data_IF_970184960512
#
_entry.id   IF_970184960512
#
_cell.length_a   1.000
_cell.length_b   1.000
_cell.length_c   1.000
_cell.angle_alpha   90.00
_cell.angle_beta   90.00
_cell.angle_gamma   90.00
#
_symmetry.space_group_name_H-M   'P 1'
#
loop_
_entity.id
_entity.type
_entity.pdbx_description
1 polymer ?
#
# COMPACT_ATOMS: atom_id res chain seq x y z
N UNK A 1 3.43 10.67 -10.32
CA UNK A 1 4.03 9.34 -10.11
C UNK A 1 4.21 9.17 -8.78
N UNK A 2 4.78 10.46 -7.86
CA UNK A 2 5.28 10.28 -6.59
C UNK A 2 4.09 9.68 -5.37
N UNK A 3 2.76 9.97 -6.10
CA UNK A 3 1.49 8.95 -5.35
C UNK A 3 1.05 7.82 -5.57
N UNK A 4 1.50 7.57 -6.59
CA UNK A 4 1.63 5.51 -6.60
C UNK A 4 2.89 5.45 -5.73
N UNK A 5 3.43 5.93 -6.23
CA UNK A 5 5.15 5.42 -5.00
C UNK A 5 4.47 5.47 -3.57
N UNK A 6 3.94 6.73 -3.00
CA UNK A 6 3.33 6.30 -1.76
C UNK A 6 2.33 5.81 -1.19
N UNK A 7 1.26 5.45 -2.26
CA UNK A 7 0.24 4.24 -2.33
C UNK A 7 1.42 2.91 -1.92
N UNK A 8 1.98 2.85 -2.93
CA UNK A 8 2.74 1.63 -3.04
C UNK A 8 3.42 0.78 -1.94
N UNK A 9 4.28 2.32 -1.26
CA UNK A 9 5.24 2.20 0.53
C UNK A 9 3.78 1.91 1.09
N UNK A 10 3.33 2.37 1.17
CA UNK A 10 2.00 2.27 2.14
C UNK A 10 1.35 0.55 2.36
N UNK A 11 0.83 0.46 1.47
CA UNK A 11 0.23 -1.00 0.85
C UNK A 11 1.37 -2.14 1.22
N UNK A 12 2.74 -1.99 0.75
CA UNK A 12 4.33 -2.71 0.98
C UNK A 12 4.32 -2.69 2.80
N UNK A 13 4.22 -1.75 3.49
CA UNK A 13 4.85 -2.17 4.50
C UNK A 13 3.62 -2.82 5.46
N UNK A 14 2.27 -2.56 4.91
CA UNK A 14 1.54 -3.27 5.95
C UNK A 14 1.67 -4.59 5.47
N UNK A 15 1.56 -4.95 4.11
CA UNK A 15 1.33 -6.69 3.83
C UNK A 15 2.80 -7.38 4.22
N UNK A 16 3.68 -6.43 4.40
CA UNK A 16 5.18 -6.93 5.07
C UNK A 16 5.23 -7.32 6.69
N UNK A 17 3.91 -7.14 7.35
CA UNK A 17 3.84 -7.36 8.30
C UNK A 17 3.85 -8.88 8.31
N UNK A 18 3.47 -9.64 7.14
CA UNK A 18 4.13 -10.93 7.44
C UNK A 18 4.78 -11.20 6.71
N UNK A 19 5.86 -12.17 7.48
CA UNK A 19 7.34 -12.05 6.43
C UNK A 19 6.94 -13.36 5.31
N UNK A 20 6.05 -14.28 5.44
CA UNK A 20 6.02 -15.14 3.98
C UNK A 20 5.20 -13.94 2.66
N UNK A 21 4.60 -12.93 2.68
CA UNK A 21 3.97 -12.16 1.73
C UNK A 21 4.95 -11.13 1.57
N UNK A 22 5.84 -10.74 2.22
CA UNK A 22 7.17 -10.06 2.40
C UNK A 22 7.61 -10.30 1.13
N UNK A 23 8.63 -11.70 1.79
CA UNK A 23 9.13 -12.37 1.04
C UNK A 23 8.65 -12.65 -0.59
N UNK A 24 7.68 -13.27 -0.88
CA UNK A 24 6.71 -13.13 -2.28
C UNK A 24 6.73 -11.79 -2.81
N UNK A 25 6.29 -11.07 -2.33
CA UNK A 25 6.79 -9.67 -2.83
C UNK A 25 7.68 -9.09 -3.50
N UNK A 26 9.09 -9.31 -2.58
CA UNK A 26 10.40 -9.50 -3.12
C UNK A 26 10.46 -9.92 -3.90
N UNK A 27 10.35 -11.09 -4.26
CA UNK A 27 10.97 -12.33 -5.22
C UNK A 27 10.26 -12.27 -6.52
N UNK A 28 9.09 -11.89 -6.24
CA UNK A 28 7.98 -11.66 -7.78
C UNK A 28 8.26 -9.89 -8.49
N UNK A 29 9.03 -9.43 -7.75
CA UNK A 29 9.41 -7.84 -8.22
C UNK A 29 10.08 -7.89 -9.52
N UNK A 30 10.43 -8.82 -10.20
CA UNK A 30 11.18 -9.67 -11.34
C UNK A 30 10.22 -9.79 -12.39
N UNK A 31 8.97 -10.24 -11.69
CA UNK A 31 7.78 -9.95 -12.86
C UNK A 31 7.65 -9.07 -13.71
N UNK A 32 6.73 -9.12 -14.55
CA UNK A 32 6.15 -7.87 -15.64
C UNK A 32 5.24 -7.11 -14.46
N UNK A 33 5.11 -6.14 -14.68
CA UNK A 33 3.51 -5.37 -14.16
C UNK A 33 2.72 -5.98 -13.86
N UNK A 34 2.17 -6.85 -14.85
CA UNK A 34 1.03 -7.37 -15.25
C UNK A 34 0.71 -8.28 -14.71
N UNK A 35 2.27 -9.15 -14.42
CA UNK A 35 2.01 -10.80 -14.23
C UNK A 35 2.00 -10.58 -12.38
N UNK A 36 2.80 -9.69 -12.00
CA UNK A 36 2.80 -8.92 -10.43
C UNK A 36 1.58 -8.97 -9.94
N UNK A 37 0.69 -8.01 -10.70
CA UNK A 37 -0.58 -7.78 -10.01
C UNK A 37 -1.48 -8.56 -10.43
N UNK A 38 -1.57 -9.46 -11.56
CA UNK A 38 -2.61 -10.30 -11.28
C UNK A 38 -2.04 -11.66 -10.17
N UNK A 39 -1.28 -11.97 -9.76
CA UNK A 39 -0.25 -12.82 -8.71
C UNK A 39 -0.62 -12.60 -7.81
N UNK A 40 -0.64 -11.25 -6.97
CA UNK A 40 -0.24 -10.68 -5.89
C UNK A 40 -2.00 -9.77 -5.27
N UNK A 41 -2.95 -9.79 -6.37
CA UNK A 41 -4.29 -9.19 -6.14
C UNK A 41 -5.38 -10.58 -5.46
N UNK A 42 -5.02 -11.45 -5.70
CA UNK A 42 -5.58 -12.58 -4.61
C UNK A 42 -5.45 -12.55 -2.69
N UNK A 43 -4.09 -12.08 -2.77
CA UNK A 43 -3.06 -11.86 -1.76
C UNK A 43 -3.66 -10.69 -0.83
N UNK A 44 -3.86 -9.35 -1.74
CA UNK A 44 -4.39 -8.27 -1.15
C UNK A 44 -5.46 -8.36 -0.69
N UNK A 45 -6.16 -8.50 -1.42
CA UNK A 45 -7.80 -8.85 -1.29
C UNK A 45 -8.23 -9.98 0.08
N UNK A 46 -7.58 -11.11 0.30
CA UNK A 46 -7.69 -11.76 1.83
C UNK A 46 -7.30 -11.16 2.93
N UNK A 47 -5.64 -10.45 2.78
CA UNK A 47 -5.41 -9.62 3.67
C UNK A 47 -6.33 -8.66 4.47
N UNK A 48 -6.61 -7.69 2.92
CA UNK A 48 -7.83 -6.30 3.63
C UNK A 48 -9.13 -6.93 4.18
N UNK A 49 -9.32 -8.28 3.67
CA UNK A 49 -10.66 -9.02 3.54
C UNK A 49 -10.63 -9.50 5.60
N UNK A 50 -9.09 -9.93 5.88
CA UNK A 50 -9.38 -10.49 7.45
C UNK A 50 -9.30 -9.27 8.06
N UNK A 51 -8.15 -8.14 7.65
CA UNK A 51 -7.73 -7.28 8.75
C UNK A 51 -8.65 -6.11 8.51
N UNK A 52 -9.21 -5.74 7.92
CA UNK A 52 -9.93 -4.40 7.60
C UNK A 52 -11.73 -4.59 7.13
N UNK A 53 -11.56 -6.06 7.20
CA UNK A 53 -13.27 -6.07 6.76
C UNK A 53 -13.60 -5.48 5.50
N UNK A 54 -12.68 -5.11 4.34
CA UNK A 54 -12.65 -4.70 3.13
C UNK A 54 -12.99 -5.64 2.07
N UNK A 55 -13.71 -5.48 1.44
CA UNK A 55 -13.82 -6.44 0.02
C UNK A 55 -13.59 -5.65 -1.08
N UNK A 56 -12.23 -5.82 -1.55
CA UNK A 56 -11.49 -5.07 -2.93
C UNK A 56 -12.24 -5.50 -4.16
N UNK A 57 -12.75 -4.79 -5.30
CA UNK A 57 -13.16 -5.73 -6.36
C UNK A 57 -11.70 -6.16 -6.93
N UNK A 58 -11.06 -6.81 -8.16
CA UNK A 58 -10.13 -7.69 -8.25
C UNK A 58 -9.28 -6.67 -9.16
N UNK A 59 -10.06 -5.33 -9.66
CA UNK A 59 -9.45 -4.49 -10.42
C UNK A 59 -8.50 -3.82 -9.63
N UNK A 60 -9.38 -3.22 -8.54
CA UNK A 60 -8.46 -2.33 -7.51
C UNK A 60 -7.67 -3.18 -6.59
N UNK A 61 -7.68 -4.31 -6.36
CA UNK A 61 -6.39 -4.97 -6.18
C UNK A 61 -5.29 -4.98 -6.73
N UNK A 62 -5.49 -5.54 -8.11
CA UNK A 62 -4.65 -5.22 -9.24
C UNK A 62 -4.29 -3.98 -9.29
N UNK A 63 -4.64 -2.69 -9.49
CA UNK A 63 -4.26 -1.33 -9.34
C UNK A 63 -3.38 -1.06 -8.18
N UNK A 64 -2.89 -1.69 -6.72
CA UNK A 64 -2.71 -1.55 -5.69
C UNK A 64 -1.23 -2.60 -5.67
N UNK A 65 -1.79 -3.74 -6.04
CA UNK A 65 -0.18 -4.82 -6.53
C UNK A 65 0.26 -4.17 -7.77
N UNK A 66 0.48 -3.20 -8.83
CA UNK A 66 0.88 -2.47 -9.68
C UNK A 66 1.90 -1.37 -9.10
N UNK A 67 0.61 -0.41 -7.78
CA UNK A 67 1.28 0.51 -6.71
C UNK A 67 2.60 0.01 -6.19
N UNK A 68 2.32 -1.53 -5.51
CA UNK A 68 3.62 -2.30 -4.49
C UNK A 68 5.09 -1.97 -5.51
N UNK A 69 4.58 -2.65 -6.76
CA UNK A 69 5.64 -3.41 -8.05
C UNK A 69 6.33 -2.06 -8.31
N UNK A 70 5.97 -1.34 -8.66
CA UNK A 70 6.04 0.50 -8.88
C UNK A 70 7.39 0.62 -7.75
N UNK A 71 6.97 0.45 -6.81
CA UNK A 71 7.53 1.21 -5.65
C UNK A 71 8.42 -0.03 -5.10
N UNK A 72 8.68 -1.25 -5.17
CA UNK A 72 9.75 -1.80 -5.22
C UNK A 72 10.68 -1.66 -6.42
N UNK A 73 10.48 -1.98 -7.28
CA UNK A 73 11.58 -1.37 -8.80
C UNK A 73 11.66 0.30 -8.30
N UNK A 74 11.31 1.31 -7.55
CA UNK A 74 12.43 2.33 -7.58
C UNK A 74 13.02 2.34 -6.28
N UNK A 75 13.00 1.51 -5.37
CA UNK A 75 13.92 0.54 -4.17
C UNK A 75 14.97 0.46 -4.71
N UNK A 76 15.01 -0.58 -5.77
CA UNK A 76 15.99 -0.96 -6.47
C UNK A 76 17.12 0.07 -7.39
N UNK A 77 16.48 1.07 -7.79
CA UNK A 77 16.91 2.32 -8.12
C UNK A 77 17.77 3.24 -7.38
N UNK A 78 17.43 3.25 -5.89
CA UNK A 78 17.70 4.19 -4.70
C UNK A 78 19.05 3.05 -4.42
N UNK A 79 18.85 2.11 -4.59
CA UNK A 79 20.19 0.97 -4.50
C UNK A 79 21.36 1.55 -5.60
N UNK A 80 21.26 1.82 -6.78
CA UNK A 80 21.85 2.20 -7.56
C UNK A 80 22.00 3.13 -7.70
N UNK A 81 21.42 4.18 -6.64
CA UNK A 81 21.80 5.62 -7.01
C UNK A 81 22.76 5.74 -5.37
N UNK A 82 22.69 4.66 -4.82
CA UNK A 82 23.50 4.88 -3.44
C UNK A 82 25.05 4.95 -3.63
N UNK A 83 25.47 5.57 -4.85
CA UNK A 83 26.85 6.21 -4.88
C UNK A 83 27.00 7.70 -4.54
N UNK A 84 25.54 8.65 -4.53
CA UNK A 84 25.32 9.55 -4.02
C UNK A 84 24.36 10.30 -2.95
N UNK A 85 25.44 10.01 -1.42
CA UNK A 85 24.07 10.39 0.14
C UNK A 85 24.48 12.05 0.19
N UNK A 86 22.98 12.25 0.09
CA UNK A 86 23.20 13.67 0.96
C UNK A 86 22.71 13.78 2.59
N UNK A 87 22.75 14.14 4.03
CA UNK A 87 23.04 13.68 5.07
C UNK A 87 21.48 13.69 5.82
N UNK A 88 21.67 12.90 6.75
CA UNK A 88 20.39 12.22 7.81
C UNK A 88 19.68 13.64 8.35
N UNK A 89 18.15 13.61 8.53
CA UNK A 89 17.34 13.99 9.30
C UNK A 89 16.04 13.07 9.95
N UNK A 90 16.54 12.75 10.98
CA UNK A 90 15.97 11.95 11.89
C UNK A 90 14.93 12.56 12.16
N UNK A 91 13.01 12.08 12.19
CA UNK A 91 12.00 12.24 13.06
C UNK A 91 11.15 11.20 13.02
N UNK A 92 10.67 10.27 14.39
CA UNK A 92 9.83 9.43 14.45
C UNK A 92 8.37 9.76 14.43
N UNK A 93 8.04 10.81 14.59
CA UNK A 93 6.70 11.19 14.86
C UNK A 93 5.35 11.67 13.86
N UNK A 94 6.14 11.60 12.50
CA UNK A 94 4.63 11.88 11.37
C UNK A 94 3.92 10.23 11.20
N UNK A 95 4.20 9.26 11.75
CA UNK A 95 3.00 8.06 11.18
C UNK A 95 1.76 8.17 11.99
N UNK A 96 1.84 9.05 13.11
CA UNK A 96 0.55 9.30 14.16
C UNK A 96 -0.60 9.91 13.54
N UNK A 97 0.38 10.62 12.63
CA UNK A 97 -1.02 12.13 12.02
C UNK A 97 -1.11 11.82 10.90
N UNK A 98 -0.85 10.90 10.39
CA UNK A 98 -1.42 9.95 8.81
C UNK A 98 -2.85 9.66 8.91
N UNK A 99 -3.63 8.68 10.04
CA UNK A 99 -5.00 8.48 10.56
C UNK A 99 -5.46 9.68 10.27
N UNK A 100 -5.20 11.02 10.91
CA UNK A 100 -5.87 12.51 11.33
C UNK A 100 -6.58 13.08 10.00
N UNK A 101 -5.54 12.90 9.00
CA UNK A 101 -6.05 13.98 7.39
C UNK A 101 -6.38 12.43 6.29
N UNK A 102 -6.64 11.26 6.80
CA UNK A 102 -7.48 10.47 5.92
C UNK A 102 -9.00 10.22 6.74
N UNK A 103 -8.67 10.42 8.04
CA UNK A 103 -10.44 10.35 8.44
C UNK A 103 -11.21 11.63 8.48
N UNK A 104 -10.14 12.63 8.06
CA UNK A 104 -10.81 13.96 8.76
C UNK A 104 -11.36 14.60 6.77
N UNK A 105 -11.54 13.78 5.67
CA UNK A 105 -11.63 13.74 4.62
C UNK A 105 -13.42 12.99 4.61
N UNK A 106 -13.54 11.86 5.56
CA UNK A 106 -14.05 10.84 5.09
C UNK A 106 -15.78 12.00 6.05
N UNK A 107 -16.06 12.48 5.45
CA UNK A 107 -17.77 12.48 6.31
C UNK A 107 -18.57 11.45 5.47
N UNK A 108 -19.22 10.84 7.04
CA UNK A 108 -20.23 9.92 6.74
C UNK A 108 -21.39 10.87 6.46
N UNK A 109 -21.74 11.60 5.46
CA UNK A 109 -22.96 12.21 5.20
C UNK A 109 -24.06 10.79 4.28
N UNK A 110 -24.27 9.47 5.79
CA UNK A 110 -25.21 8.94 5.72
C UNK A 110 -26.15 9.08 6.84
N UNK A 111 -27.27 10.18 6.69
CA UNK A 111 -28.62 10.40 6.69
C UNK A 111 -29.12 9.67 7.50
N UNK A 112 -28.68 9.17 8.75
CA UNK A 112 -29.57 8.57 9.88
C UNK A 112 -30.82 9.03 10.16
N UNK A 113 -31.45 9.73 9.66
CA UNK A 113 -33.46 9.76 10.25
C UNK A 113 -33.44 8.62 11.12
N UNK A 114 -33.57 8.90 12.07
CA UNK A 114 -34.30 8.19 13.25
C UNK A 114 -35.60 8.19 13.14
N UNK A 115 -35.54 6.60 13.07
CA UNK A 115 -37.39 6.02 12.59
C UNK A 115 -37.47 5.42 13.84
N UNK A 116 -37.81 6.27 14.91
CA UNK A 116 -38.77 5.69 16.11
C UNK A 116 -39.92 6.41 16.35
N UNK A 117 -40.93 5.17 16.31
CA UNK A 117 -42.51 5.86 16.65
C UNK A 117 -42.22 6.54 17.96
#
# INVERSE_FOLDING_TARGET
MSERLRIGADFFDDLATVAAVKAALIEDRRLTEADFAHRHATTIRRHYATVAHLEFLEEDAQFFASCIWHYLNTLDMSNVRESYQPPVASHPQESAQCWKRIAGGWKPEATYHALTA
#
